data_IF_005607819542
#
_entry.id   IF_005607819542
#
_cell.length_a   1.000
_cell.length_b   1.000
_cell.length_c   1.000
_cell.angle_alpha   90.00
_cell.angle_beta   90.00
_cell.angle_gamma   90.00
#
_symmetry.space_group_name_H-M   'P 1'
#
loop_
_entity.id
_entity.type
_entity.pdbx_description
1 polymer ?
#
# COMPACT_ATOMS: atom_id res chain seq x y z
N UNK A 1 16.48 5.57 19.48
CA UNK A 1 15.56 5.24 20.40
C UNK A 1 14.10 5.40 19.28
N UNK A 2 13.88 6.69 19.08
CA UNK A 2 12.97 7.38 18.61
C UNK A 2 13.07 7.22 17.39
N UNK A 3 13.36 6.45 16.47
CA UNK A 3 13.49 6.27 14.91
C UNK A 3 12.57 4.62 15.32
N UNK A 4 12.70 4.02 16.00
CA UNK A 4 12.15 2.60 16.12
C UNK A 4 10.46 3.23 16.10
N UNK A 5 10.27 3.93 17.34
CA UNK A 5 9.30 4.20 17.55
C UNK A 5 8.29 4.84 16.55
N UNK A 6 8.89 5.87 15.98
CA UNK A 6 8.08 6.97 14.80
C UNK A 6 8.04 5.45 13.58
N UNK A 7 8.96 4.74 13.35
CA UNK A 7 8.51 3.97 12.27
C UNK A 7 7.66 2.99 13.01
N UNK A 8 6.92 2.58 13.83
CA UNK A 8 5.80 1.83 14.28
C UNK A 8 4.95 2.59 13.81
N UNK A 9 5.04 3.73 14.35
CA UNK A 9 3.73 4.55 14.17
C UNK A 9 3.42 4.93 13.09
N UNK A 10 4.03 5.03 12.04
CA UNK A 10 4.09 5.24 10.73
C UNK A 10 3.33 3.87 10.10
N UNK A 11 3.62 2.76 10.33
CA UNK A 11 3.04 1.41 9.80
C UNK A 11 1.44 1.17 10.42
N UNK A 12 1.52 1.68 11.51
CA UNK A 12 0.26 1.53 12.45
C UNK A 12 -0.79 2.59 11.99
N UNK A 13 -0.44 4.04 10.79
CA UNK A 13 -1.12 4.95 10.58
C UNK A 13 -1.63 4.12 9.27
N UNK A 14 -0.32 3.38 8.03
CA UNK A 14 -0.57 3.16 7.07
C UNK A 14 -1.30 1.74 7.21
N UNK A 15 -1.54 0.57 8.57
CA UNK A 15 -2.40 -0.40 8.35
C UNK A 15 -3.82 0.47 8.92
N UNK A 16 -4.41 1.26 9.82
CA UNK A 16 -5.66 1.78 9.37
C UNK A 16 -5.87 3.01 8.88
N UNK A 17 -5.02 3.15 7.08
CA UNK A 17 -5.86 4.17 6.30
C UNK A 17 -5.16 4.17 5.15
N UNK A 18 -4.68 2.87 5.15
CA UNK A 18 -4.19 2.16 3.22
C UNK A 18 -5.67 2.62 2.17
N UNK A 19 -7.15 2.46 2.85
CA UNK A 19 -8.29 2.68 2.41
C UNK A 19 -8.14 4.35 1.64
N UNK A 20 -7.40 4.79 2.61
CA UNK A 20 -8.16 6.32 2.30
C UNK A 20 -7.26 7.10 1.58
N UNK A 21 -7.16 8.35 0.93
CA UNK A 21 -6.04 8.95 -0.19
C UNK A 21 -4.91 9.48 0.54
N UNK A 22 -4.30 9.18 1.15
CA UNK A 22 -3.63 9.49 2.30
C UNK A 22 -1.72 9.28 1.56
N UNK A 23 -1.04 10.61 2.19
CA UNK A 23 -0.20 10.86 1.60
C UNK A 23 0.94 10.13 2.29
N UNK A 24 2.88 11.26 1.54
CA UNK A 24 3.57 10.16 2.57
C UNK A 24 3.48 11.55 3.64
N UNK A 25 3.22 13.04 3.40
CA UNK A 25 3.16 14.24 4.28
C UNK A 25 1.94 13.60 5.48
N UNK A 26 0.77 12.92 5.30
CA UNK A 26 0.01 12.46 6.14
C UNK A 26 1.34 11.76 6.69
N UNK A 27 1.22 10.99 6.32
CA UNK A 27 2.19 9.98 7.56
C UNK A 27 3.19 10.51 8.38
N UNK A 28 4.16 11.44 7.90
CA UNK A 28 4.99 11.79 8.73
C UNK A 28 4.42 12.75 9.73
N UNK A 29 3.57 13.56 9.48
CA UNK A 29 2.79 15.03 10.33
C UNK A 29 2.01 13.64 11.08
N UNK A 30 2.09 12.95 11.00
CA UNK A 30 0.94 11.95 12.31
C UNK A 30 2.32 11.06 13.27
N UNK A 31 3.28 11.20 12.64
CA UNK A 31 4.72 10.91 13.63
C UNK A 31 5.32 12.16 14.55
N UNK A 32 4.63 12.98 13.77
CA UNK A 32 5.56 14.73 14.31
C UNK A 32 6.51 15.11 13.48
N UNK A 33 6.78 14.23 12.38
CA UNK A 33 8.21 14.76 11.80
C UNK A 33 8.13 15.58 10.50
N UNK A 34 8.75 16.44 9.99
CA UNK A 34 9.16 16.46 8.71
C UNK A 34 8.71 15.74 7.91
N UNK A 35 8.61 15.96 6.39
CA UNK A 35 8.26 14.82 5.64
C UNK A 35 9.77 14.32 5.07
N UNK A 36 10.79 15.26 4.25
CA UNK A 36 11.93 14.93 3.96
C UNK A 36 12.87 14.12 4.98
N UNK A 37 12.60 14.49 6.63
CA UNK A 37 13.51 13.73 7.48
C UNK A 37 12.88 12.32 7.55
N UNK A 38 11.75 12.24 7.49
CA UNK A 38 10.72 11.06 7.42
C UNK A 38 11.25 10.02 6.99
N UNK A 39 11.05 10.57 5.47
CA UNK A 39 11.65 9.81 4.16
C UNK A 39 13.05 9.50 4.48
N UNK A 40 13.87 10.06 4.22
CA UNK A 40 15.42 9.47 4.44
C UNK A 40 15.58 8.43 5.76
N UNK A 41 14.99 8.54 6.85
CA UNK A 41 14.93 8.01 8.09
C UNK A 41 14.37 6.29 7.37
N UNK A 42 13.01 6.59 7.35
CA UNK A 42 12.68 5.24 6.75
C UNK A 42 13.03 4.58 5.77
N UNK A 43 13.73 5.41 4.54
CA UNK A 43 14.36 4.76 3.70
C UNK A 43 15.66 3.95 4.25
N UNK A 44 16.59 4.39 4.86
CA UNK A 44 17.63 3.99 5.37
C UNK A 44 17.04 2.69 6.32
N UNK A 45 16.29 2.44 6.86
CA UNK A 45 16.12 1.54 8.20
C UNK A 45 15.16 0.34 7.15
N UNK A 46 14.46 0.52 6.31
CA UNK A 46 13.20 -0.31 5.49
C UNK A 46 14.12 -0.33 4.31
N UNK A 47 15.01 0.22 3.45
CA UNK A 47 15.22 -0.29 2.53
C UNK A 47 14.15 0.48 1.05
N UNK A 48 13.00 0.67 1.52
CA UNK A 48 12.47 1.02 0.68
C UNK A 48 11.36 2.54 1.24
N UNK A 49 11.16 3.74 0.59
CA UNK A 49 10.51 4.66 0.45
C UNK A 49 9.90 4.83 1.40
N UNK A 50 9.11 5.42 2.22
CA UNK A 50 7.34 5.15 2.67
C UNK A 50 6.46 5.30 1.68
N UNK A 51 6.61 5.99 0.12
CA UNK A 51 5.57 5.68 -0.68
C UNK A 51 5.41 4.30 -1.20
N UNK A 52 6.63 3.80 -1.44
CA UNK A 52 6.70 2.22 -2.19
C UNK A 52 6.20 1.43 -0.94
N UNK A 53 6.73 1.62 0.17
CA UNK A 53 5.99 0.80 1.59
C UNK A 53 4.64 1.02 1.40
N UNK A 54 3.56 2.08 1.49
CA UNK A 54 2.43 1.78 1.12
C UNK A 54 1.89 1.56 0.30
N UNK A 55 2.26 1.95 -1.28
CA UNK A 55 1.89 0.81 -2.49
C UNK A 55 2.13 -0.22 -2.77
N UNK A 56 3.20 -1.21 -1.63
CA UNK A 56 3.49 -2.47 -1.95
C UNK A 56 2.45 -3.19 -0.22
N UNK A 57 2.01 -2.67 0.30
CA UNK A 57 0.52 -2.54 1.28
C UNK A 57 -0.51 -2.86 0.40
N UNK A 58 -0.87 -1.58 -0.13
CA UNK A 58 -1.97 -2.04 -1.14
C UNK A 58 -2.20 -2.83 -1.81
N UNK A 59 -0.60 -3.27 -2.57
CA UNK A 59 -0.67 -4.54 -3.61
C UNK A 59 -0.78 -5.86 -2.84
N UNK A 60 -0.22 -6.30 -1.64
CA UNK A 60 -0.79 -7.10 -0.69
C UNK A 60 -1.94 -7.62 -0.56
N UNK A 61 -2.91 -6.43 -0.29
CA UNK A 61 -4.34 -6.35 0.35
C UNK A 61 -4.69 -6.69 -0.62
N UNK A 62 -4.66 -6.27 -2.01
CA UNK A 62 -5.37 -6.36 -3.21
C UNK A 62 -4.85 -8.15 -3.54
N UNK A 63 -3.87 -8.50 -3.30
CA UNK A 63 -3.71 -10.17 -3.55
C UNK A 63 -4.88 -10.86 -2.71
N UNK A 64 -5.01 -10.33 -1.51
CA UNK A 64 -5.78 -11.10 -0.70
C UNK A 64 -7.38 -11.53 -0.98
N UNK A 65 -7.48 -9.54 -1.49
CA UNK A 65 -9.25 -10.02 -1.84
C UNK A 65 -9.47 -10.88 -3.46
N UNK A 66 -8.19 -10.60 -3.73
CA UNK A 66 -8.32 -11.57 -4.84
C UNK A 66 -8.54 -12.90 -5.17
N UNK A 67 -7.93 -13.48 -3.96
CA UNK A 67 -7.93 -14.80 -3.87
C UNK A 67 -9.07 -14.99 -2.91
N UNK A 68 -9.54 -14.14 -1.75
CA UNK A 68 -10.62 -14.62 -1.32
C UNK A 68 -11.52 -13.96 -1.28
N UNK A 69 -12.17 -13.21 -1.64
CA UNK A 69 -13.57 -12.43 -1.52
C UNK A 69 -13.81 -12.44 -3.48
N UNK A 70 -15.32 -12.20 -3.86
CA UNK A 70 -15.92 -11.95 -4.69
C UNK A 70 -15.81 -10.80 -5.32
N UNK A 71 -15.37 -9.70 -4.58
CA UNK A 71 -14.91 -8.26 -5.26
C UNK A 71 -14.83 -8.31 -6.82
N UNK A 72 -15.65 -7.36 -7.28
CA UNK A 72 -14.75 -7.02 -8.88
C UNK A 72 -13.32 -6.57 -8.65
N UNK A 73 -12.59 -6.30 -9.59
CA UNK A 73 -11.28 -5.50 -9.74
C UNK A 73 -11.75 -4.41 -9.77
N UNK A 74 -12.09 -3.48 -9.68
CA UNK A 74 -12.85 -2.10 -9.68
C UNK A 74 -13.43 -1.95 -8.09
N UNK A 75 -13.68 -2.64 -7.44
CA UNK A 75 -14.36 -2.89 -6.35
C UNK A 75 -12.89 -2.99 -5.14
N UNK A 76 -12.22 -4.45 -6.00
CA UNK A 76 -11.01 -3.98 -5.17
C UNK A 76 -10.00 -3.00 -5.11
N UNK A 77 -10.17 -2.09 -6.29
CA UNK A 77 -9.54 -0.72 -6.52
C UNK A 77 -9.37 0.36 -5.32
N UNK A 78 -10.73 0.21 -5.38
CA UNK A 78 -11.80 1.07 -4.64
C UNK A 78 -10.91 0.96 -2.90
N UNK A 79 -11.26 -0.65 -2.77
CA UNK A 79 -11.07 -0.75 -1.02
C UNK A 79 -9.83 -0.76 -0.80
N UNK A 80 -8.23 -0.85 -1.79
CA UNK A 80 -6.81 -0.85 -1.62
C UNK A 80 -6.42 0.69 -1.64
N UNK A 81 -7.63 1.70 -1.84
CA UNK A 81 -6.92 3.29 -1.85
C UNK A 81 -6.90 3.50 -3.36
N UNK A 82 -7.21 2.83 -4.08
CA UNK A 82 -7.05 3.54 -5.74
C UNK A 82 -8.46 3.92 -6.06
N UNK A 83 -8.25 5.13 -6.76
CA UNK A 83 -10.00 5.99 -7.16
C UNK A 83 -9.76 5.53 -8.77
N UNK A 84 -8.50 5.29 -8.86
CA UNK A 84 -8.71 5.01 -10.64
C UNK A 84 -8.50 3.43 -11.15
N UNK A 85 -9.24 2.66 -11.22
CA UNK A 85 -9.15 0.91 -11.54
C UNK A 85 -7.65 0.82 -12.17
N UNK A 86 -7.80 1.38 -13.84
CA UNK A 86 -6.47 1.98 -14.31
C UNK A 86 -5.63 1.53 -14.36
N UNK A 87 -5.27 2.43 -12.87
CA UNK A 87 -3.83 3.29 -12.49
C UNK A 87 -3.60 2.03 -11.17
N UNK A 88 -4.69 1.55 -10.66
CA UNK A 88 -4.57 0.32 -10.14
C UNK A 88 -4.36 -0.57 -10.90
N UNK A 89 -4.79 -1.46 -11.95
CA UNK A 89 -4.55 -2.26 -13.03
C UNK A 89 -2.85 -2.28 -13.01
N UNK A 90 -2.39 -1.22 -13.49
CA UNK A 90 -1.01 -0.67 -14.00
C UNK A 90 0.20 -1.03 -12.72
N UNK A 91 -0.65 -0.40 -11.48
CA UNK A 91 0.45 -0.87 -10.52
C UNK A 91 0.39 -2.49 -10.19
N UNK A 92 -0.57 -2.92 -10.19
CA UNK A 92 -0.73 -4.23 -9.79
C UNK A 92 0.32 -5.80 -10.60
N UNK A 93 0.20 -4.48 -12.45
CA UNK A 93 1.07 -5.87 -13.37
C UNK A 93 2.42 -5.03 -12.95
N UNK A 94 2.78 -4.16 -12.92
CA UNK A 94 4.17 -3.64 -12.55
C UNK A 94 4.71 -4.38 -11.42
N UNK A 95 3.97 -4.40 -10.38
CA UNK A 95 4.30 -5.17 -9.01
C UNK A 95 4.42 -6.30 -9.27
N UNK A 96 3.85 -7.46 -9.86
CA UNK A 96 3.53 -8.61 -10.13
C UNK A 96 3.60 -9.12 -11.07
N UNK A 97 3.74 -8.57 -12.13
CA UNK A 97 4.25 -9.59 -13.44
C UNK A 97 2.86 -9.75 -14.22
N UNK A 98 1.63 -10.14 -14.06
CA UNK A 98 0.32 -10.07 -14.05
C UNK A 98 -0.80 -8.87 -13.68
N UNK A 99 -1.55 -9.65 -14.05
CA UNK A 99 -2.35 -8.47 -14.01
C UNK A 99 -3.71 -8.58 -12.83
N UNK A 100 -4.42 -8.35 -12.52
CA UNK A 100 -5.07 -8.40 -11.29
C UNK A 100 -6.35 -10.07 -11.92
N UNK A 101 -6.80 -9.34 -12.99
CA UNK A 101 -7.43 -10.90 -13.29
C UNK A 101 -6.32 -12.32 -13.90
N UNK A 102 -5.73 -12.03 -14.11
CA UNK A 102 -4.52 -13.31 -14.23
C UNK A 102 -4.20 -13.73 -12.92
N UNK A 103 -4.01 -12.73 -12.17
CA UNK A 103 -3.41 -13.35 -10.31
C UNK A 103 -5.28 -13.90 -9.83
N UNK A 104 -5.92 -13.35 -10.60
CA UNK A 104 -6.91 -14.02 -9.27
C UNK A 104 -8.02 -15.63 -10.41
N UNK A 105 -7.41 -15.98 -11.34
CA UNK A 105 -7.45 -16.78 -11.94
C UNK A 105 -6.75 -18.16 -11.87
N UNK A 106 -5.44 -17.32 -11.45
CA UNK A 106 -4.54 -18.53 -11.15
C UNK A 106 -4.02 -18.67 -9.40
N UNK A 107 -4.97 -17.97 -8.78
CA UNK A 107 -4.73 -18.50 -7.41
C UNK A 107 -5.85 -18.00 -6.40
N UNK A 108 -7.05 -18.11 -6.70
CA UNK A 108 -8.56 -18.14 -6.32
C UNK A 108 -8.43 -19.09 -5.10
N UNK A 109 -8.96 -18.97 -4.35
CA UNK A 109 -9.30 -20.34 -3.22
C UNK A 109 -10.58 -20.99 -3.96
N UNK A 110 -11.38 -20.64 -4.77
CA UNK A 110 -12.71 -21.55 -5.48
C UNK A 110 -12.03 -21.91 -6.43
#
# INVERSE_FOLDING_TARGET
MQLIYYISEAINFIELNYQKDITVEDIAENCGLNRNYFGKKFKEEFGKTPQEFLMRFRMTKATELLEHSQLSIGEISCAVGYNDPLHFSRAFKNTYGISPRQWRDKYSSD
#
